data_IF_803842661284
#
_entry.id   IF_803842661284
#
_cell.length_a   1.000
_cell.length_b   1.000
_cell.length_c   1.000
_cell.angle_alpha   90.00
_cell.angle_beta   90.00
_cell.angle_gamma   90.00
#
_symmetry.space_group_name_H-M   'P 1'
#
loop_
_entity.id
_entity.type
_entity.pdbx_description
1 polymer ?
#
# COMPACT_ATOMS: atom_id res chain seq x y z
N UNK A 1 1.60 1.87 26.90
CA UNK A 1 2.02 1.12 25.76
C UNK A 1 0.64 1.03 24.54
N UNK A 2 0.93 1.38 23.53
CA UNK A 2 -0.90 1.64 22.71
C UNK A 2 -0.53 -0.33 21.89
N UNK A 3 -1.08 -1.38 22.62
CA UNK A 3 -1.31 -2.29 21.65
C UNK A 3 -1.41 -2.67 19.88
N UNK A 4 -2.08 -1.38 19.63
CA UNK A 4 -3.06 -1.35 18.39
C UNK A 4 -2.32 -2.54 16.88
N UNK A 5 -1.15 -1.89 16.77
CA UNK A 5 -0.79 -2.54 15.80
C UNK A 5 -0.40 -4.54 16.05
N UNK A 6 0.07 -4.84 17.06
CA UNK A 6 -0.21 -5.90 17.61
C UNK A 6 -1.48 -6.90 17.48
N UNK A 7 -2.15 -5.78 17.95
CA UNK A 7 -3.83 -6.98 17.77
C UNK A 7 -4.39 -6.47 16.36
N UNK A 8 -4.07 -5.67 15.36
CA UNK A 8 -5.47 -5.13 14.77
C UNK A 8 -3.93 -5.27 13.00
N UNK A 9 -2.75 -4.65 13.18
CA UNK A 9 -2.26 -4.79 11.73
C UNK A 9 -2.18 -5.75 10.95
N UNK A 10 -2.14 -6.70 11.30
CA UNK A 10 -2.51 -7.71 10.72
C UNK A 10 -3.52 -8.14 10.06
N UNK A 11 -4.86 -7.52 10.31
CA UNK A 11 -6.24 -7.61 9.30
C UNK A 11 -6.58 -7.27 8.31
N UNK A 12 -5.18 -6.02 8.25
CA UNK A 12 -5.49 -4.82 7.16
C UNK A 12 -4.63 -5.28 5.76
N UNK A 13 -4.87 -4.93 4.92
CA UNK A 13 -3.89 -5.14 3.46
C UNK A 13 -4.39 -4.06 2.05
N UNK A 14 -3.77 -2.75 1.93
CA UNK A 14 -3.72 -1.83 1.03
C UNK A 14 -3.81 -2.78 -0.28
N UNK A 15 -5.02 -2.85 -1.19
CA UNK A 15 -4.88 -3.17 -2.61
C UNK A 15 -4.41 -1.96 -3.28
N UNK A 16 -3.79 -1.75 -4.60
CA UNK A 16 -2.93 -0.82 -5.47
C UNK A 16 -2.94 -1.15 -6.55
N UNK A 17 -2.28 -0.44 -7.64
CA UNK A 17 -1.89 -0.62 -8.70
C UNK A 17 -0.78 -0.05 -9.25
N UNK A 18 0.27 -0.92 -9.50
CA UNK A 18 1.60 0.21 -10.02
C UNK A 18 1.04 1.14 -11.14
N UNK A 19 1.10 2.42 -11.29
CA UNK A 19 0.63 3.43 -11.94
C UNK A 19 1.35 3.74 -13.31
N UNK A 20 3.34 3.92 -13.00
CA UNK A 20 4.32 3.87 -13.42
C UNK A 20 5.53 3.33 -12.92
N UNK A 21 6.04 3.20 -14.28
CA UNK A 21 7.61 2.64 -13.96
C UNK A 21 8.95 3.26 -14.64
N UNK A 22 9.35 3.93 -13.62
CA UNK A 22 10.85 4.74 -14.52
C UNK A 22 12.33 3.28 -13.76
N UNK A 23 12.59 3.20 -15.41
CA UNK A 23 13.36 1.44 -15.25
C UNK A 23 14.59 2.43 -14.78
N UNK A 24 15.33 1.65 -14.38
CA UNK A 24 16.74 1.84 -13.90
C UNK A 24 17.49 0.51 -12.71
N UNK A 25 18.71 1.01 -12.36
CA UNK A 25 19.55 -0.29 -11.80
C UNK A 25 18.83 -0.52 -10.26
N UNK A 26 17.84 0.23 -9.98
CA UNK A 26 17.13 0.02 -8.93
C UNK A 26 15.56 1.04 -9.18
N UNK A 27 14.94 -0.12 -9.80
CA UNK A 27 13.12 0.24 -10.83
C UNK A 27 12.52 1.19 -9.47
N UNK A 28 11.89 2.60 -10.27
CA UNK A 28 10.82 3.60 -9.13
C UNK A 28 9.89 2.93 -9.82
N UNK A 29 9.10 2.15 -8.92
CA UNK A 29 7.42 1.99 -9.36
C UNK A 29 6.71 3.23 -8.57
N UNK A 30 5.32 4.04 -9.35
CA UNK A 30 4.72 4.64 -8.72
C UNK A 30 3.38 4.26 -8.62
N UNK A 31 2.65 3.69 -7.34
CA UNK A 31 1.96 3.31 -6.62
C UNK A 31 0.75 3.90 -6.79
N UNK A 32 -0.39 3.35 -7.26
CA UNK A 32 -1.80 4.66 -7.51
C UNK A 32 -2.74 4.64 -5.94
N UNK A 33 -1.79 5.35 -4.89
CA UNK A 33 -2.32 5.53 -4.07
C UNK A 33 -1.76 7.01 -3.29
N UNK A 34 -2.11 7.71 -2.70
CA UNK A 34 -2.19 8.78 -2.20
C UNK A 34 -1.54 9.05 -0.61
N UNK A 35 -0.27 10.00 -0.74
CA UNK A 35 -0.29 9.54 0.92
C UNK A 35 -0.99 9.87 2.02
N UNK A 36 -2.17 10.80 1.33
CA UNK A 36 -3.32 11.03 2.26
C UNK A 36 -4.35 10.63 2.52
N UNK A 37 -4.14 9.34 1.72
CA UNK A 37 -5.15 7.59 1.44
C UNK A 37 -4.59 6.81 3.07
N UNK A 38 -3.12 6.98 2.81
CA UNK A 38 -2.80 5.89 4.17
C UNK A 38 -1.45 6.81 4.36
N UNK A 39 -1.42 7.38 5.27
CA UNK A 39 -0.04 8.57 5.91
C UNK A 39 0.36 6.88 6.66
N UNK A 40 0.07 6.23 6.67
CA UNK A 40 0.65 5.05 7.53
C UNK A 40 2.32 4.80 6.74
N UNK A 41 1.67 5.09 5.13
CA UNK A 41 2.86 3.89 4.73
C UNK A 41 4.39 4.93 4.72
N UNK A 42 3.80 6.72 4.66
CA UNK A 42 5.00 7.81 4.31
C UNK A 42 4.92 7.74 5.81
N UNK A 43 4.79 7.87 6.96
CA UNK A 43 5.17 8.51 8.46
C UNK A 43 5.81 7.37 9.82
N UNK A 44 5.66 6.11 9.40
CA UNK A 44 5.75 5.35 10.42
C UNK A 44 7.48 4.53 10.52
N UNK A 45 7.92 4.44 9.13
CA UNK A 45 8.89 3.87 8.95
C UNK A 45 9.09 2.43 9.24
N UNK A 46 7.74 2.03 9.21
CA UNK A 46 7.41 0.48 10.16
C UNK A 46 7.63 -0.44 8.53
N UNK A 47 7.97 -1.71 9.25
CA UNK A 47 7.70 -2.81 7.86
C UNK A 47 6.29 -2.95 7.52
N UNK A 48 6.54 -3.01 6.48
CA UNK A 48 5.10 -3.19 5.51
C UNK A 48 5.36 -4.54 4.64
N UNK A 49 4.60 -5.91 4.96
CA UNK A 49 5.16 -7.10 3.42
C UNK A 49 3.97 -5.90 2.39
N UNK A 50 4.84 -6.57 0.79
CA UNK A 50 4.24 -6.24 -0.53
C UNK A 50 4.54 -7.45 -1.27
N UNK A 51 3.56 -8.20 -1.56
CA UNK A 51 3.23 -8.86 -2.38
C UNK A 51 2.79 -8.44 -4.12
N UNK A 52 3.09 -9.13 -5.08
CA UNK A 52 2.78 -8.97 -6.47
C UNK A 52 2.28 -10.15 -6.60
N UNK A 53 0.91 -10.56 -6.30
CA UNK A 53 0.07 -11.71 -6.94
C UNK A 53 0.44 -12.25 -8.27
N UNK A 54 0.24 -11.36 -9.48
CA UNK A 54 0.64 -12.13 -10.65
C UNK A 54 1.94 -11.82 -11.60
N UNK A 55 3.04 -11.57 -10.84
CA UNK A 55 4.14 -10.69 -11.31
C UNK A 55 4.75 -12.37 -10.70
N UNK A 56 6.00 -12.54 -12.01
CA UNK A 56 6.80 -13.47 -11.68
C UNK A 56 8.16 -13.37 -12.43
N UNK A 57 9.25 -14.08 -11.88
CA UNK A 57 11.06 -13.86 -12.51
C UNK A 57 11.52 -13.23 -11.27
N UNK A 58 12.72 -13.28 -11.81
CA UNK A 58 13.94 -12.69 -11.17
C UNK A 58 13.58 -11.37 -10.41
N UNK A 59 13.89 -11.18 -9.42
CA UNK A 59 13.45 -10.32 -7.81
C UNK A 59 15.03 -9.16 -7.99
N UNK A 60 14.21 -7.92 -8.28
CA UNK A 60 15.34 -6.78 -8.16
C UNK A 60 15.10 -5.87 -6.68
N UNK A 61 16.10 -5.05 -6.64
CA UNK A 61 15.55 -3.94 -5.66
C UNK A 61 14.97 -2.56 -6.07
N UNK A 62 13.30 -2.74 -5.95
CA UNK A 62 12.75 -2.23 -6.73
C UNK A 62 12.02 -0.97 -5.15
N UNK A 63 11.95 0.49 -6.01
CA UNK A 63 11.78 1.46 -5.04
C UNK A 63 10.28 1.92 -4.91
N UNK A 64 9.61 1.93 -4.00
CA UNK A 64 7.83 2.05 -4.16
C UNK A 64 8.03 3.18 -4.03
N UNK A 65 7.06 3.75 -5.01
CA UNK A 65 6.88 5.91 -4.49
C UNK A 65 5.19 5.75 -4.49
N UNK A 66 4.61 7.37 -3.37
CA UNK A 66 3.01 6.88 -3.80
C UNK A 66 2.60 7.89 -4.92
N UNK A 67 1.72 8.67 -5.16
CA UNK A 67 1.62 9.32 -6.50
C UNK A 67 2.17 10.93 -6.16
N UNK A 68 2.05 11.41 -4.76
CA UNK A 68 2.09 12.51 -4.71
C UNK A 68 3.78 12.43 -3.56
N UNK A 69 4.41 12.13 -3.70
CA UNK A 69 5.63 11.54 -3.05
C UNK A 69 6.71 12.93 -2.98
N UNK A 70 6.95 14.27 -2.30
CA UNK A 70 7.86 14.86 -2.46
C UNK A 70 9.24 14.21 -1.88
N UNK A 71 9.16 13.29 -1.30
CA UNK A 71 10.17 12.90 -0.07
C UNK A 71 10.87 11.89 -0.57
N UNK A 72 10.61 11.53 -1.67
CA UNK A 72 11.57 9.72 -2.16
C UNK A 72 10.42 8.51 -2.02
N UNK A 73 11.16 7.51 -1.95
CA UNK A 73 10.80 6.24 -2.08
C UNK A 73 10.21 6.17 -0.83
N UNK A 74 8.82 5.73 -0.43
CA UNK A 74 8.58 5.08 0.51
C UNK A 74 8.94 3.98 1.41
N UNK A 75 9.17 2.58 0.31
CA UNK A 75 9.58 1.30 0.66
C UNK A 75 10.56 1.03 -0.45
N UNK A 76 11.84 0.42 -0.04
CA UNK A 76 12.36 -0.42 -1.12
C UNK A 76 12.33 -1.85 -0.64
N UNK A 77 12.08 -2.83 -1.81
CA UNK A 77 11.39 -4.43 -1.58
C UNK A 77 12.19 -5.12 -2.79
N UNK A 78 12.99 -6.17 -2.31
CA UNK A 78 12.64 -6.96 -3.59
C UNK A 78 11.55 -7.52 -3.70
N UNK A 79 11.15 -7.52 -5.18
CA UNK A 79 10.22 -7.20 -6.17
C UNK A 79 10.67 -8.28 -7.45
N UNK A 80 9.72 -8.81 -7.90
CA UNK A 80 9.31 -9.12 -9.95
C UNK A 80 9.81 -7.89 -10.43
N UNK A 81 10.32 -8.07 -11.93
CA UNK A 81 9.92 -6.56 -12.31
C UNK A 81 7.96 -6.60 -12.44
N UNK A 82 8.21 -4.94 -12.16
CA UNK A 82 6.63 -4.53 -12.19
C UNK A 82 6.72 -4.03 -13.53
N UNK A 83 5.21 -3.96 -14.13
CA UNK A 83 4.66 -3.02 -15.18
C UNK A 83 3.82 -1.79 -14.34
N UNK A 84 2.94 -1.28 -15.53
CA UNK A 84 2.10 -0.29 -15.35
C UNK A 84 0.55 -1.23 -15.15
N UNK A 85 -0.51 -1.18 -14.42
CA UNK A 85 -1.44 -2.16 -14.28
C UNK A 85 -1.50 -3.30 -13.04
N UNK A 86 0.20 -3.94 -12.45
CA UNK A 86 0.15 -4.79 -11.72
C UNK A 86 -0.36 -4.16 -10.86
N UNK A 87 -0.98 -5.76 -10.38
CA UNK A 87 -1.78 -5.51 -8.30
C UNK A 87 -0.60 -5.30 -7.39
N UNK A 88 -0.49 -4.50 -6.47
CA UNK A 88 0.79 -4.67 -5.14
C UNK A 88 -0.34 -4.77 -4.06
N UNK A 89 -0.03 -5.71 -3.18
CA UNK A 89 -0.70 -5.41 -2.12
C UNK A 89 0.03 -5.50 -0.63
N UNK A 90 -0.45 -4.70 0.04
CA UNK A 90 0.84 -4.04 1.07
C UNK A 90 0.18 -4.66 2.41
N UNK A 91 0.16 -5.17 3.34
CA UNK A 91 0.17 -5.71 4.47
C UNK A 91 0.24 -4.88 5.69
N UNK A 92 -0.02 -5.35 6.90
CA UNK A 92 -0.27 -4.62 8.11
C UNK A 92 -0.43 -3.45 8.31
N UNK A 93 -1.42 -2.98 7.99
CA UNK A 93 -2.07 -1.69 7.39
C UNK A 93 -3.41 -1.77 8.41
N UNK A 94 -4.03 -2.92 9.25
CA UNK A 94 -5.24 -3.05 9.89
C UNK A 94 -4.83 -1.83 11.35
N UNK A 95 -3.94 -1.32 11.80
CA UNK A 95 -3.63 -0.36 12.35
C UNK A 95 -3.31 0.75 11.87
N UNK A 96 -3.79 1.54 12.44
CA UNK A 96 -4.04 3.59 11.59
C UNK A 96 -4.08 3.48 9.95
N UNK A 97 -4.08 2.60 9.50
CA UNK A 97 -4.63 2.87 8.14
C UNK A 97 -5.16 3.81 7.62
N UNK A 98 -6.11 3.48 8.16
CA UNK A 98 -7.60 4.43 7.22
C UNK A 98 -8.06 5.06 8.14
N UNK A 99 -7.64 5.16 9.75
CA UNK A 99 -8.18 5.81 10.90
C UNK A 99 -7.44 7.26 10.53
N UNK A 100 -6.08 7.22 10.10
CA UNK A 100 -5.32 8.81 10.05
C UNK A 100 -5.31 8.96 8.52
N UNK A 101 -6.60 8.24 7.44
CA UNK A 101 -6.26 8.93 6.01
C UNK A 101 -7.12 10.53 6.14
N UNK A 102 -6.89 11.05 5.50
CA UNK A 102 -7.38 12.62 5.31
C UNK A 102 -8.12 13.11 3.51
N UNK A 103 -8.63 13.85 3.75
CA UNK A 103 -8.83 14.38 2.62
C UNK A 103 -8.02 15.32 1.73
N UNK A 104 -7.00 15.52 2.53
CA UNK A 104 -5.95 16.80 1.95
C UNK A 104 -5.59 16.68 0.55
N UNK A 105 -5.65 18.15 -0.22
CA UNK A 105 -5.40 18.04 -1.43
C UNK A 105 -6.37 17.42 -2.18
N UNK A 106 -7.67 17.41 -1.77
CA UNK A 106 -8.44 16.55 -2.86
C UNK A 106 -8.56 14.72 -2.42
N UNK A 107 -7.88 14.80 -2.03
CA UNK A 107 -7.40 13.12 -1.98
C UNK A 107 -8.63 12.08 -1.43
N UNK A 108 -9.49 11.84 -2.28
CA UNK A 108 -10.79 10.47 -2.27
C UNK A 108 -10.43 9.71 -0.94
N UNK A 109 -10.75 9.18 0.12
CA UNK A 109 -10.75 7.82 1.55
C UNK A 109 -10.70 6.90 0.14
N UNK A 110 -9.79 5.80 0.54
CA UNK A 110 -9.90 3.98 -0.18
C UNK A 110 -11.50 3.75 0.93
N UNK A 111 -11.54 3.17 -0.58
CA UNK A 111 -12.94 1.60 -0.29
C UNK A 111 -12.36 1.06 0.67
N UNK A 112 -12.93 0.73 2.12
CA UNK A 112 -12.89 -0.33 2.42
C UNK A 112 -13.45 -1.68 2.43
N UNK A 113 -13.36 -2.59 2.30
CA UNK A 113 -14.38 -4.09 2.24
C UNK A 113 -13.67 -5.24 3.27
N UNK A 114 -14.82 -5.32 4.04
CA UNK A 114 -14.22 -6.36 4.85
C UNK A 114 -14.59 -8.03 3.83
N UNK A 115 -13.67 -8.89 4.11
CA UNK A 115 -13.40 -9.96 3.66
C UNK A 115 -14.10 -10.97 4.89
N UNK A 116 -15.32 -11.64 4.78
CA UNK A 116 -15.65 -12.51 5.95
C UNK A 116 -14.98 -13.89 6.03
N UNK A 117 -15.56 -14.66 7.55
CA UNK A 117 -14.69 -16.00 7.19
C UNK A 117 -15.41 -16.86 6.33
N UNK A 118 -16.42 -16.58 5.66
CA UNK A 118 -17.10 -17.40 4.59
C UNK A 118 -16.57 -17.20 2.87
N UNK A 119 -15.64 -15.61 3.32
CA UNK A 119 -14.89 -15.49 1.80
C UNK A 119 -15.97 -14.34 1.54
N UNK A 120 -16.99 -14.04 1.54
CA UNK A 120 -17.76 -13.14 1.21
C UNK A 120 -16.95 -11.40 1.23
N UNK A 121 -17.37 -10.70 0.24
CA UNK A 121 -16.50 -9.55 0.20
C UNK A 121 -17.69 -8.51 0.71
N UNK A 122 -17.40 -7.83 1.58
CA UNK A 122 -18.92 -7.27 2.31
C UNK A 122 -17.93 -5.27 2.09
N UNK A 123 -18.64 -4.54 1.54
CA UNK A 123 -17.79 -2.59 1.48
C UNK A 123 -18.32 -2.61 3.00
N UNK A 124 -17.32 -1.98 3.27
CA UNK A 124 -17.70 -1.03 4.73
C UNK A 124 -17.81 0.44 4.36
N UNK A 125 -19.28 0.94 4.67
CA UNK A 125 -19.64 1.76 4.75
C UNK A 125 -19.14 2.57 5.19
N UNK A 126 -18.06 4.24 5.28
CA UNK A 126 -17.43 4.78 6.18
C UNK A 126 -18.78 5.87 6.53
N UNK A 127 -19.13 5.75 8.09
CA UNK A 127 -19.70 6.68 8.36
C UNK A 127 -19.08 8.12 8.98
#
# INVERSE_FOLDING_TARGET
MSPGRFLAAACGTLVTRVRAVKPGPAPLAVLDVDPAQCPRLVKSGAYHPVYVPYAAGRRTLVQLLTVSTQDGPVMRRLLPELRPGDLVLIGMLGADGRSLASRYGGAEPCLENLIRPDGEIVPITAY
#
